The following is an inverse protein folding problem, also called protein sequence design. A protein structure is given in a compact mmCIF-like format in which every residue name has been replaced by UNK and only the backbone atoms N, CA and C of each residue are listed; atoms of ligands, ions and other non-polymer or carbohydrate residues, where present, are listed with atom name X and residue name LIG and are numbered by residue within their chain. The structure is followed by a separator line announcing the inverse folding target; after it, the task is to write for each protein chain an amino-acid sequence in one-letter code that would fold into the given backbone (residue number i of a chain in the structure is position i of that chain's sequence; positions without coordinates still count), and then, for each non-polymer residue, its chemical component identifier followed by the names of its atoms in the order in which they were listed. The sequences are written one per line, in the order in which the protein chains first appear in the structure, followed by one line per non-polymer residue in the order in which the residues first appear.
data_IF_687700343694
#
_entry.id   IF_687700343694
#
_cell.length_a   1.000
_cell.length_b   1.000
_cell.length_c   1.000
_cell.angle_alpha   90.00
_cell.angle_beta   90.00
_cell.angle_gamma   90.00
#
_symmetry.space_group_name_H-M   'P 1'
#
loop_
_entity.id
_entity.type
_entity.pdbx_description
1 polymer ?
#
# COMPACT_ATOMS: atom_id res chain seq x y z
N UNK A 1 27.37 -18.14 25.91
CA UNK A 1 28.24 -16.78 26.45
C UNK A 1 27.39 -15.39 26.12
N UNK A 2 26.80 -15.20 27.38
CA UNK A 2 25.79 -14.25 27.84
C UNK A 2 26.59 -12.62 26.91
N UNK A 3 26.00 -11.95 26.14
CA UNK A 3 26.99 -10.62 25.92
C UNK A 3 25.92 -9.52 26.43
N UNK A 4 26.34 -8.82 27.96
CA UNK A 4 25.22 -8.12 28.69
C UNK A 4 25.31 -6.41 27.66
N UNK A 5 24.86 -6.30 26.82
CA UNK A 5 25.04 -5.26 25.71
C UNK A 5 24.18 -4.27 26.27
N UNK A 6 24.66 -2.96 26.70
CA UNK A 6 23.44 -1.90 27.32
C UNK A 6 22.77 -1.54 26.06
N UNK A 7 21.80 -1.69 25.40
CA UNK A 7 20.98 -1.15 24.91
C UNK A 7 20.04 -0.32 24.96
N UNK A 8 20.34 1.40 24.10
CA UNK A 8 19.20 1.82 24.59
C UNK A 8 17.85 2.24 23.59
N UNK A 9 16.73 1.87 24.73
CA UNK A 9 15.04 1.44 24.30
C UNK A 9 14.36 2.70 23.87
N UNK A 10 13.68 2.95 22.80
CA UNK A 10 12.37 4.12 23.03
C UNK A 10 11.26 3.24 23.05
N UNK A 11 10.32 3.36 24.09
CA UNK A 11 9.27 2.85 24.55
C UNK A 11 7.98 3.40 23.71
N UNK A 12 6.91 3.21 22.79
CA UNK A 12 5.95 4.10 22.81
C UNK A 12 4.25 3.67 23.03
N UNK A 13 3.73 3.97 24.19
CA UNK A 13 2.55 3.04 24.50
C UNK A 13 1.29 3.60 23.47
N UNK A 14 1.14 4.91 22.81
CA UNK A 14 0.24 5.45 22.10
C UNK A 14 0.74 5.41 20.42
N UNK A 15 0.22 3.32 20.38
CA UNK A 15 0.22 3.27 19.12
C UNK A 15 -0.35 3.45 17.76
N UNK A 16 -1.58 4.34 18.44
CA UNK A 16 -2.99 4.23 17.22
C UNK A 16 -3.20 3.39 16.74
N UNK A 17 -3.19 2.07 17.32
CA UNK A 17 -3.76 0.76 16.45
C UNK A 17 -4.71 -0.05 17.42
N UNK A 18 -5.87 -1.00 17.37
CA UNK A 18 -6.34 -1.39 17.87
C UNK A 18 -5.90 -2.43 18.58
N UNK A 19 -5.05 -3.65 17.77
CA UNK A 19 -4.45 -4.25 18.06
C UNK A 19 -3.40 -3.98 19.25
N UNK A 20 -2.57 -3.26 19.03
CA UNK A 20 -1.20 -3.48 19.59
C UNK A 20 -1.03 -2.25 20.82
N UNK A 21 -0.48 -2.62 21.97
CA UNK A 21 -0.47 -1.51 23.07
C UNK A 21 0.35 -0.79 23.25
N UNK A 22 1.70 -1.25 22.98
CA UNK A 22 2.29 -0.70 22.80
C UNK A 22 3.91 -1.05 21.91
N UNK A 23 4.59 -0.33 21.50
CA UNK A 23 5.89 -0.41 20.50
C UNK A 23 7.11 0.24 20.88
N UNK A 24 8.49 -0.98 21.00
CA UNK A 24 9.51 -1.10 21.59
C UNK A 24 10.66 -0.69 19.95
N UNK A 25 11.26 0.60 20.39
CA UNK A 25 12.41 0.71 19.09
C UNK A 25 13.40 0.51 19.81
N UNK A 26 14.44 -0.39 19.73
CA UNK A 26 15.77 -0.22 19.48
C UNK A 26 16.78 0.37 19.21
N UNK A 27 17.32 1.31 19.72
CA UNK A 27 18.17 2.51 19.58
C UNK A 27 19.97 1.58 18.95
N UNK A 28 20.33 2.02 17.47
CA UNK A 28 21.48 1.63 17.00
C UNK A 28 22.63 2.31 18.05
N UNK A 29 23.37 1.99 18.09
CA UNK A 29 24.77 2.17 19.19
C UNK A 29 25.40 3.74 18.68
N UNK A 30 25.18 4.02 17.23
CA UNK A 30 25.28 5.05 16.36
C UNK A 30 24.66 6.17 16.80
N UNK A 31 23.30 5.92 16.81
CA UNK A 31 22.01 7.43 17.49
C UNK A 31 22.09 7.41 19.04
N UNK A 32 23.01 6.70 19.40
CA UNK A 32 22.61 6.12 21.51
C UNK A 32 22.61 7.53 22.04
N UNK A 33 23.59 8.12 21.42
CA UNK A 33 23.93 10.14 21.46
C UNK A 33 22.33 11.10 21.59
N UNK A 34 21.76 10.92 20.48
CA UNK A 34 20.74 11.54 20.10
C UNK A 34 19.73 12.05 21.35
N UNK A 35 19.09 13.04 21.41
CA UNK A 35 18.33 13.59 21.93
C UNK A 35 17.03 12.90 22.45
N UNK A 36 16.59 12.13 22.87
CA UNK A 36 15.29 11.17 23.40
C UNK A 36 14.08 12.38 22.39
N UNK A 37 13.66 13.35 22.35
CA UNK A 37 12.72 14.18 21.55
C UNK A 37 13.13 13.41 20.03
N UNK A 38 13.82 13.56 19.36
CA UNK A 38 14.23 13.70 18.01
C UNK A 38 14.41 11.74 17.83
N UNK A 39 14.61 10.95 18.66
CA UNK A 39 14.50 9.82 18.96
C UNK A 39 12.74 8.99 18.88
N UNK A 40 12.12 9.72 19.97
CA UNK A 40 10.95 9.88 20.20
C UNK A 40 9.93 9.85 18.94
N UNK A 41 9.79 11.33 18.13
CA UNK A 41 9.94 11.69 16.72
C UNK A 41 10.11 10.72 15.59
N UNK A 42 11.03 10.04 15.84
CA UNK A 42 11.45 9.02 14.69
C UNK A 42 10.25 7.60 14.50
N UNK A 43 10.49 7.21 16.02
CA UNK A 43 9.69 6.45 16.64
C UNK A 43 8.47 6.51 16.14
N UNK A 44 7.53 7.63 16.71
CA UNK A 44 6.20 7.97 16.14
C UNK A 44 6.11 7.88 14.68
N UNK A 45 7.08 8.41 13.63
CA UNK A 45 6.72 8.45 12.35
C UNK A 45 7.00 7.32 12.12
N UNK A 46 7.89 6.05 12.53
CA UNK A 46 8.02 5.02 11.82
C UNK A 46 6.54 4.03 12.16
N UNK A 47 5.86 3.94 13.34
CA UNK A 47 4.31 3.78 13.78
C UNK A 47 3.40 4.02 12.98
N UNK A 48 3.57 5.86 12.31
CA UNK A 48 2.18 5.78 11.73
C UNK A 48 2.41 5.64 9.87
N UNK A 49 3.97 5.08 9.90
CA UNK A 49 3.96 4.50 8.21
C UNK A 49 3.15 2.92 8.56
N UNK A 50 3.22 2.46 9.62
CA UNK A 50 3.05 0.82 9.87
C UNK A 50 2.07 0.36 9.45
N UNK A 51 1.04 1.63 10.27
CA UNK A 51 -0.42 1.69 10.21
C UNK A 51 -0.65 1.67 8.87
N UNK A 52 -0.10 2.13 7.85
CA UNK A 52 -1.28 2.07 6.95
C UNK A 52 -0.67 0.87 5.65
N UNK A 53 -2.38 0.20 5.86
CA UNK A 53 -2.00 -1.20 5.09
C UNK A 53 -1.12 -0.79 4.06
N UNK A 54 -0.30 -2.28 3.40
CA UNK A 54 0.26 -2.14 2.14
C UNK A 54 -0.59 -1.99 0.78
N UNK A 55 0.23 -0.28 0.41
CA UNK A 55 -0.85 -0.14 -0.74
C UNK A 55 -0.84 -1.07 -1.87
N UNK A 56 -1.67 -1.83 -2.10
CA UNK A 56 -2.75 -2.86 -3.25
C UNK A 56 -1.95 -2.00 -4.68
N UNK A 57 -1.34 -2.15 -5.24
CA UNK A 57 -0.96 -1.51 -6.60
C UNK A 57 -2.31 -1.65 -7.54
N UNK A 58 -2.75 -1.09 -7.50
CA UNK A 58 -4.57 -1.39 -8.02
C UNK A 58 -4.27 -1.38 -9.59
N UNK A 59 -4.02 -2.20 -9.99
CA UNK A 59 -4.45 -3.08 -11.76
C UNK A 59 -5.54 -2.82 -11.95
N UNK A 60 -6.69 -2.54 -11.18
CA UNK A 60 -7.77 -2.99 -11.41
C UNK A 60 -8.60 -1.74 -12.39
N UNK A 61 -8.18 -0.16 -12.27
CA UNK A 61 -8.55 0.68 -12.86
C UNK A 61 -8.08 0.35 -14.51
N UNK A 62 -6.92 0.24 -14.84
CA UNK A 62 -6.11 0.35 -16.66
C UNK A 62 -6.94 -1.03 -17.07
N UNK A 63 -7.36 -1.98 -16.29
CA UNK A 63 -7.92 -3.70 -17.04
C UNK A 63 -9.17 -2.93 -17.44
N UNK A 64 -10.18 -2.65 -16.29
CA UNK A 64 -11.54 -2.23 -16.54
C UNK A 64 -12.10 -1.21 -17.85
N UNK A 65 -10.66 -0.42 -17.90
CA UNK A 65 -11.17 0.68 -19.05
C UNK A 65 -10.82 -0.05 -20.41
N UNK A 66 -9.72 -1.19 -20.30
CA UNK A 66 -9.60 -1.39 -21.19
C UNK A 66 -10.65 -2.09 -22.05
N UNK A 67 -11.54 -3.00 -21.17
CA UNK A 67 -12.68 -4.20 -21.14
C UNK A 67 -13.62 -3.03 -21.99
N UNK A 68 -14.17 -2.27 -21.58
CA UNK A 68 -15.05 -1.24 -22.46
C UNK A 68 -14.39 -1.00 -23.61
N UNK A 69 -13.78 -0.36 -24.01
CA UNK A 69 -13.02 -0.55 -24.78
C UNK A 69 -13.51 -1.39 -26.20
N UNK A 70 -12.87 -2.25 -25.85
CA UNK A 70 -12.72 -3.78 -26.40
C UNK A 70 -14.81 -4.26 -26.59
N UNK A 71 -15.37 -3.95 -25.38
CA UNK A 71 -17.07 -4.54 -26.07
C UNK A 71 -17.36 -3.56 -26.50
N UNK A 72 -17.03 -2.11 -26.75
CA UNK A 72 -17.87 -1.15 -27.91
C UNK A 72 -17.04 -1.37 -29.31
N UNK A 73 -15.63 -1.76 -29.41
CA UNK A 73 -15.12 -2.07 -30.91
C UNK A 73 -16.22 -3.32 -31.33
N UNK A 74 -16.36 -4.35 -30.47
CA UNK A 74 -16.68 -5.58 -30.67
C UNK A 74 -18.45 -5.45 -31.33
N UNK A 75 -19.11 -4.51 -30.92
CA UNK A 75 -20.64 -4.12 -30.70
C UNK A 75 -20.59 -3.35 -32.06
N UNK A 76 -20.20 -2.37 -32.65
CA UNK A 76 -19.80 -1.65 -33.88
C UNK A 76 -19.60 -2.52 -35.01
N UNK A 77 -18.74 -4.00 -34.90
CA UNK A 77 -17.90 -4.66 -35.60
C UNK A 77 -19.47 -5.46 -36.57
N UNK A 78 -19.96 -6.05 -35.16
CA UNK A 78 -21.19 -7.12 -35.02
C UNK A 78 -22.31 -6.55 -36.17
N UNK A 79 -22.72 -4.96 -35.84
CA UNK A 79 -23.81 -4.75 -36.46
C UNK A 79 -23.79 -4.09 -37.39
N UNK A 80 -22.19 -4.18 -37.93
CA UNK A 80 -22.25 -3.72 -39.72
C UNK A 80 -22.32 -5.17 -40.89
N UNK A 81 -21.80 -6.23 -39.89
CA UNK A 81 -21.86 -7.23 -40.72
C UNK A 81 -23.47 -7.56 -40.68
N UNK A 82 -24.59 -7.72 -39.79
CA UNK A 82 -25.43 -8.09 -39.95
C UNK A 82 -26.28 -7.47 -40.47
N UNK A 83 -25.97 -5.93 -40.64
CA UNK A 83 -26.30 -5.21 -41.72
C UNK A 83 -26.59 -5.30 -43.12
N UNK A 84 -24.94 -5.49 -43.66
CA UNK A 84 -24.41 -6.13 -44.68
C UNK A 84 -25.24 -7.42 -45.42
N UNK A 85 -25.13 -8.23 -44.22
CA UNK A 85 -25.84 -9.64 -44.42
C UNK A 85 -27.54 -9.39 -45.06
N UNK A 86 -28.08 -8.81 -44.03
CA UNK A 86 -29.52 -8.44 -44.52
C UNK A 86 -29.87 -7.44 -45.77
N UNK A 87 -28.74 -6.37 -46.26
CA UNK A 87 -28.67 -5.65 -47.08
C UNK A 87 -28.64 -6.50 -48.67
N UNK A 88 -27.55 -7.83 -48.24
CA UNK A 88 -27.44 -8.61 -49.32
C UNK A 88 -28.65 -9.70 -49.71
N UNK A 89 -29.23 -10.21 -48.82
CA UNK A 89 -30.34 -10.94 -48.89
C UNK A 89 -31.87 -10.59 -49.28
N UNK A 90 -31.63 -9.04 -49.49
CA UNK A 90 -33.03 -8.17 -50.09
C UNK A 90 -32.94 -7.90 -51.40
#
# INVERSE_FOLDING_TARGET
MIKGVNKQVVEINETGNEYFEKAIFFVRPEYSRMGEGRLREKAKNAIDKASSPPKRKGKGTVRSLSNTLKLLAAAVGGGTITALILLLAK
#
